data_IF_031923191892
#
_entry.id   IF_031923191892
#
_cell.length_a   1.000
_cell.length_b   1.000
_cell.length_c   1.000
_cell.angle_alpha   90.00
_cell.angle_beta   90.00
_cell.angle_gamma   90.00
#
_symmetry.space_group_name_H-M   'P 1'
#
loop_
_entity.id
_entity.type
_entity.pdbx_description
1 polymer ?
#
# COMPACT_ATOMS: atom_id res chain seq x y z
N UNK A 1 13.81 -31.87 50.20
CA UNK A 1 13.10 -30.60 48.81
C UNK A 1 14.24 -30.59 47.67
N UNK A 2 13.48 -30.89 46.74
CA UNK A 2 14.00 -30.62 45.41
C UNK A 2 13.45 -29.48 44.63
N UNK A 3 13.86 -28.40 44.68
CA UNK A 3 13.07 -26.97 43.88
C UNK A 3 13.45 -27.06 42.52
N UNK A 4 12.67 -27.79 42.16
CA UNK A 4 12.76 -28.00 40.54
C UNK A 4 12.18 -26.20 39.87
N UNK A 5 13.18 -25.76 39.51
CA UNK A 5 12.92 -24.23 38.73
C UNK A 5 12.28 -24.66 37.10
N UNK A 6 11.34 -24.64 36.89
CA UNK A 6 10.37 -24.60 35.81
C UNK A 6 11.22 -23.61 34.99
N UNK A 7 12.10 -23.90 34.28
CA UNK A 7 12.55 -22.95 32.60
C UNK A 7 11.24 -22.81 32.20
N UNK A 8 10.67 -22.01 31.86
CA UNK A 8 9.55 -21.24 31.49
C UNK A 8 10.44 -21.34 29.54
N UNK A 9 9.96 -22.49 28.96
CA UNK A 9 10.29 -22.47 27.67
C UNK A 9 10.72 -21.13 27.08
N UNK A 10 11.80 -20.47 26.27
CA UNK A 10 11.55 -19.31 25.94
C UNK A 10 10.98 -19.45 24.44
N UNK A 11 9.28 -19.26 24.47
CA UNK A 11 8.90 -19.18 22.80
C UNK A 11 9.56 -18.33 21.95
N UNK A 12 9.42 -18.64 21.12
CA UNK A 12 10.57 -18.16 20.11
C UNK A 12 9.51 -18.13 18.81
N UNK A 13 8.92 -16.65 17.97
CA UNK A 13 7.91 -16.89 17.53
C UNK A 13 8.36 -16.63 16.08
N UNK A 14 7.84 -17.07 14.80
CA UNK A 14 8.05 -17.03 13.81
C UNK A 14 7.54 -15.99 13.08
N UNK A 15 7.51 -14.62 12.55
CA UNK A 15 7.21 -13.64 11.88
C UNK A 15 7.46 -13.64 10.52
N UNK A 16 6.11 -13.69 9.67
CA UNK A 16 6.74 -13.08 8.31
C UNK A 16 6.28 -12.07 7.76
N UNK A 17 6.65 -11.07 7.42
CA UNK A 17 6.57 -9.86 6.95
C UNK A 17 6.93 -9.95 5.58
N UNK A 18 5.96 -9.60 4.70
CA UNK A 18 5.84 -9.14 3.53
C UNK A 18 5.30 -7.82 3.13
N UNK A 19 6.61 -7.59 2.30
CA UNK A 19 6.36 -6.02 1.50
C UNK A 19 6.43 -6.50 0.41
N UNK A 20 5.42 -5.13 -0.09
CA UNK A 20 4.60 -5.07 -1.63
C UNK A 20 6.04 -4.24 -2.32
N UNK A 21 6.93 -3.80 -1.79
CA UNK A 21 8.05 -3.22 -3.06
C UNK A 21 9.33 -3.73 -2.87
N UNK A 22 9.78 -3.95 -3.43
CA UNK A 22 11.61 -3.88 -3.28
C UNK A 22 12.19 -2.97 -1.91
N UNK A 23 13.42 -3.23 -1.46
CA UNK A 23 14.42 -3.17 -0.38
C UNK A 23 14.64 -1.85 -0.75
N UNK A 24 14.47 -0.95 -2.13
CA UNK A 24 15.13 -0.05 -2.65
C UNK A 24 14.40 1.75 -1.54
N UNK A 25 13.59 1.19 -0.65
CA UNK A 25 12.77 2.49 -0.36
C UNK A 25 13.16 2.06 1.40
N UNK A 26 13.55 3.50 1.59
CA UNK A 26 14.40 4.01 3.18
C UNK A 26 12.77 3.81 3.69
N UNK A 27 11.65 4.30 3.50
CA UNK A 27 10.51 4.28 4.12
C UNK A 27 10.14 2.63 4.61
N UNK A 28 10.45 1.63 3.89
CA UNK A 28 10.48 -0.01 3.98
C UNK A 28 11.25 -0.26 5.49
N UNK A 29 12.40 0.04 5.07
CA UNK A 29 13.84 -0.11 5.56
C UNK A 29 13.36 0.21 7.22
N UNK A 30 12.69 1.60 7.64
CA UNK A 30 12.56 2.02 8.77
C UNK A 30 11.39 1.05 9.16
N UNK A 31 10.27 0.48 8.55
CA UNK A 31 9.15 -0.45 8.46
C UNK A 31 9.78 -2.27 9.71
N UNK A 32 10.71 -2.27 8.84
CA UNK A 32 11.30 -3.40 9.45
C UNK A 32 12.01 -3.30 10.53
N UNK A 33 12.73 -2.07 10.67
CA UNK A 33 13.42 -1.84 11.84
C UNK A 33 12.82 -1.47 12.67
N UNK A 34 11.59 -0.86 12.71
CA UNK A 34 10.98 -0.37 13.47
C UNK A 34 9.71 -1.65 14.39
N UNK A 35 9.35 -2.77 13.44
CA UNK A 35 9.21 -4.06 14.25
C UNK A 35 10.26 -5.19 14.89
N UNK A 36 11.35 -4.54 14.47
CA UNK A 36 12.97 -5.24 14.83
C UNK A 36 12.66 -4.67 16.36
N UNK A 37 12.72 -3.57 16.47
CA UNK A 37 12.72 -2.76 17.95
C UNK A 37 11.58 -2.92 18.57
N UNK A 38 10.36 -3.20 18.37
CA UNK A 38 9.03 -3.21 19.08
C UNK A 38 9.23 -4.70 19.53
N UNK A 39 9.75 -5.04 18.69
CA UNK A 39 9.85 -7.01 19.51
C UNK A 39 10.81 -7.05 20.32
N UNK A 40 12.07 -5.67 20.08
CA UNK A 40 13.03 -6.24 21.31
C UNK A 40 12.41 -5.88 22.65
N UNK A 41 11.61 -4.39 22.90
CA UNK A 41 11.15 -3.29 23.47
C UNK A 41 10.52 -4.58 24.11
N UNK A 42 9.61 -5.22 23.63
CA UNK A 42 8.75 -5.88 24.21
C UNK A 42 8.85 -6.97 24.88
N UNK A 43 10.58 -7.50 24.84
CA UNK A 43 11.16 -8.82 25.27
C UNK A 43 10.42 -9.84 24.35
N UNK A 44 9.97 -9.70 23.37
CA UNK A 44 9.36 -10.92 22.30
C UNK A 44 10.92 -11.29 21.40
N UNK A 45 10.99 -12.54 21.98
CA UNK A 45 12.31 -13.49 20.64
C UNK A 45 11.23 -13.76 19.43
N UNK A 46 11.57 -13.55 18.44
CA UNK A 46 11.13 -13.83 17.04
C UNK A 46 12.10 -13.96 16.23
N UNK A 47 12.06 -14.76 15.30
CA UNK A 47 12.37 -15.26 14.23
C UNK A 47 11.86 -14.42 13.08
N UNK A 48 12.35 -13.12 12.34
CA UNK A 48 11.16 -12.44 11.07
C UNK A 48 12.05 -12.51 9.58
N UNK A 49 11.09 -12.95 9.07
CA UNK A 49 11.66 -13.20 7.88
C UNK A 49 10.72 -12.19 6.53
N UNK A 50 11.36 -11.59 5.72
CA UNK A 50 10.82 -10.96 4.69
C UNK A 50 10.85 -11.32 3.64
N UNK A 51 10.13 -11.36 3.17
CA UNK A 51 9.27 -11.59 1.58
C UNK A 51 9.06 -10.16 0.73
N UNK A 52 9.38 -10.26 -0.19
CA UNK A 52 8.66 -8.77 -1.32
C UNK A 52 8.57 -9.68 -2.55
N UNK A 53 6.95 -9.16 -2.37
CA UNK A 53 6.03 -9.00 -3.30
C UNK A 53 6.26 -8.43 -4.97
N UNK A 54 6.84 -7.08 -4.26
CA UNK A 54 7.67 -6.79 -5.73
C UNK A 54 6.05 -6.03 -6.86
N UNK A 55 5.79 -5.66 -6.22
CA UNK A 55 4.50 -5.04 -7.38
C UNK A 55 4.38 -3.86 -8.56
N UNK A 56 5.67 -3.46 -8.11
CA UNK A 56 6.04 -2.62 -8.86
C UNK A 56 6.47 -3.18 -10.06
N UNK A 57 6.93 -4.63 -10.27
CA UNK A 57 7.58 -4.93 -11.34
C UNK A 57 6.44 -6.09 -12.40
N UNK A 58 5.29 -6.35 -11.42
CA UNK A 58 4.28 -7.50 -11.64
C UNK A 58 2.77 -6.93 -11.99
N UNK A 59 2.05 -8.36 -13.29
CA UNK A 59 0.82 -8.05 -12.75
C UNK A 59 0.50 -8.60 -11.85
N UNK A 60 -0.80 -8.31 -11.23
CA UNK A 60 -2.11 -8.71 -10.30
C UNK A 60 -1.68 -10.43 -10.12
N UNK A 61 -1.65 -10.92 -11.62
CA UNK A 61 -1.86 -12.53 -11.81
C UNK A 61 -0.50 -12.90 -11.45
N UNK A 62 0.80 -12.48 -11.51
CA UNK A 62 1.87 -12.82 -11.62
C UNK A 62 1.92 -12.75 -9.64
N UNK A 63 1.79 -11.41 -9.32
CA UNK A 63 1.73 -11.45 -7.51
C UNK A 63 0.66 -12.54 -7.22
N UNK A 64 -0.33 -12.84 -7.82
CA UNK A 64 -0.41 -14.56 -6.57
C UNK A 64 0.11 -15.33 -6.67
N UNK A 65 0.99 -15.57 -8.02
CA UNK A 65 1.75 -16.31 -7.95
C UNK A 65 3.01 -16.70 -6.86
N UNK A 66 3.23 -15.71 -7.08
CA UNK A 66 4.58 -15.07 -5.56
C UNK A 66 3.96 -15.48 -4.31
N UNK A 67 2.43 -14.98 -4.27
CA UNK A 67 1.82 -15.08 -2.86
C UNK A 67 1.78 -16.28 -2.30
N UNK A 68 1.11 -17.14 -2.99
CA UNK A 68 0.54 -18.36 -2.83
C UNK A 68 1.97 -19.15 -2.77
N UNK A 69 3.29 -18.99 -3.20
CA UNK A 69 4.56 -19.23 -2.69
C UNK A 69 5.09 -19.02 -1.21
N UNK A 70 4.92 -17.67 -1.09
CA UNK A 70 5.08 -17.20 0.40
C UNK A 70 4.36 -17.97 1.22
N UNK A 71 2.98 -18.31 0.69
CA UNK A 71 2.23 -18.78 2.42
C UNK A 71 2.42 -20.19 2.16
N UNK A 72 2.67 -21.22 1.33
CA UNK A 72 3.01 -22.17 0.82
C UNK A 72 4.75 -22.26 2.15
N UNK A 73 5.50 -21.69 2.00
CA UNK A 73 6.94 -21.92 2.91
C UNK A 73 6.78 -20.84 4.67
N UNK A 74 5.06 -20.14 4.52
CA UNK A 74 4.81 -19.27 5.50
C UNK A 74 4.32 -20.76 6.29
N UNK A 75 3.77 -21.67 5.69
CA UNK A 75 3.03 -22.77 6.15
C UNK A 75 4.03 -24.09 7.12
N UNK A 76 4.79 -24.10 6.15
CA UNK A 76 5.95 -24.90 6.33
C UNK A 76 6.95 -24.68 7.75
N UNK A 77 6.83 -23.16 8.02
CA UNK A 77 7.65 -22.46 9.13
C UNK A 77 7.27 -22.34 10.45
N UNK A 78 5.89 -22.72 10.40
CA UNK A 78 4.82 -22.68 11.17
C UNK A 78 4.87 -21.05 11.30
N UNK A 79 4.42 -20.04 10.65
CA UNK A 79 4.21 -18.96 10.92
C UNK A 79 3.13 -18.25 11.89
N UNK A 80 3.63 -17.92 12.89
CA UNK A 80 2.50 -17.25 14.03
C UNK A 80 1.97 -16.13 14.13
N UNK A 81 2.37 -15.36 13.15
CA UNK A 81 2.48 -14.09 13.07
C UNK A 81 2.59 -13.58 11.31
N UNK A 82 1.71 -13.24 10.66
CA UNK A 82 1.58 -12.39 8.96
C UNK A 82 1.77 -10.56 9.48
N UNK A 83 3.16 -9.99 9.02
CA UNK A 83 3.13 -8.41 8.93
C UNK A 83 3.04 -8.08 7.03
N UNK A 84 2.04 -7.23 6.98
CA UNK A 84 2.27 -6.92 5.91
C UNK A 84 2.67 -5.20 5.77
N UNK A 85 2.89 -5.18 4.96
CA UNK A 85 3.17 -3.55 4.38
C UNK A 85 2.64 -2.88 2.96
N UNK A 86 2.20 -1.71 2.83
CA UNK A 86 1.38 -1.29 1.96
C UNK A 86 0.06 -2.20 1.54
N UNK A 87 -0.82 -1.36 0.55
CA UNK A 87 -2.07 -2.18 0.41
C UNK A 87 -1.91 -3.45 -0.68
N UNK A 88 -0.87 -3.60 -1.65
CA UNK A 88 -0.71 -4.83 -2.34
C UNK A 88 -0.45 -6.16 -1.72
N UNK A 89 0.66 -5.74 -0.66
CA UNK A 89 0.75 -7.16 0.10
C UNK A 89 -0.38 -8.02 1.07
N UNK A 90 -1.09 -6.76 1.57
CA UNK A 90 -2.34 -6.85 2.42
C UNK A 90 -3.51 -7.82 1.03
N UNK A 91 -3.77 -6.81 0.00
CA UNK A 91 -4.93 -6.98 -1.10
C UNK A 91 -4.12 -8.02 -1.56
N UNK A 92 -3.13 -8.57 -1.84
CA UNK A 92 -2.81 -10.02 -2.72
C UNK A 92 -3.08 -11.23 -1.48
N UNK A 93 -2.45 -10.93 -0.22
CA UNK A 93 -2.74 -11.66 0.61
C UNK A 93 -4.09 -12.44 1.24
N UNK A 94 -4.96 -11.67 0.71
CA UNK A 94 -6.64 -11.69 1.66
C UNK A 94 -7.08 -12.54 0.00
N UNK A 95 -6.76 -12.03 -1.10
CA UNK A 95 -7.30 -13.11 -2.48
C UNK A 95 -6.52 -14.34 -3.00
N UNK A 96 -5.03 -14.09 -2.69
CA UNK A 96 -4.45 -15.30 -3.08
C UNK A 96 -3.50 -16.10 -2.39
N UNK A 97 -3.80 -16.19 -0.98
CA UNK A 97 -3.44 -16.13 0.08
C UNK A 97 -4.17 -17.78 0.46
N UNK A 98 -4.84 -17.94 0.16
CA UNK A 98 -5.70 -19.18 0.10
C UNK A 98 -6.37 -19.19 1.60
N UNK A 99 -6.67 -20.06 2.68
CA UNK A 99 -7.29 -20.03 4.16
C UNK A 99 -6.31 -19.19 5.01
N UNK A 100 -4.77 -18.83 4.73
CA UNK A 100 -3.73 -18.85 5.77
C UNK A 100 -3.98 -17.19 6.47
N UNK A 101 -4.36 -17.01 5.81
CA UNK A 101 -4.51 -14.93 6.31
C UNK A 101 -5.64 -14.93 6.80
N UNK A 102 -6.73 -15.76 6.87
CA UNK A 102 -7.72 -16.72 8.18
C UNK A 102 -7.55 -17.48 9.24
N UNK A 103 -6.13 -18.02 9.39
CA UNK A 103 -5.99 -18.67 10.47
C UNK A 103 -4.97 -18.24 11.40
N UNK A 104 -4.41 -17.19 10.82
CA UNK A 104 -2.89 -16.86 11.35
C UNK A 104 -3.36 -15.15 11.97
N UNK A 105 -2.64 -14.39 12.93
CA UNK A 105 -3.02 -13.01 13.35
C UNK A 105 -2.46 -12.50 11.86
N UNK A 106 -2.96 -11.58 11.84
CA UNK A 106 -2.23 -10.02 10.56
C UNK A 106 -2.00 -9.08 11.10
N UNK A 107 -1.03 -8.44 10.96
CA UNK A 107 -0.75 -7.34 11.05
C UNK A 107 -0.29 -6.20 9.81
N UNK A 108 -1.60 -5.21 9.68
CA UNK A 108 -1.18 -4.43 8.05
C UNK A 108 -0.54 -3.15 8.96
N UNK A 109 0.38 -2.61 8.07
CA UNK A 109 0.90 -1.54 8.14
C UNK A 109 0.59 -0.42 6.64
N UNK A 110 0.36 1.00 6.81
CA UNK A 110 0.32 1.96 5.83
C UNK A 110 -0.58 1.82 5.00
N UNK A 111 -2.03 0.79 4.90
CA UNK A 111 -3.24 0.73 4.32
C UNK A 111 -3.33 1.86 4.21
N UNK A 112 -3.80 2.92 2.68
CA UNK A 112 -4.43 3.96 2.22
C UNK A 112 -5.51 4.05 1.76
N UNK A 113 -6.09 2.80 1.32
CA UNK A 113 -7.56 1.90 0.73
C UNK A 113 -8.02 0.93 1.59
N UNK A 114 -8.60 1.35 2.91
CA UNK A 114 -9.09 0.11 3.39
C UNK A 114 -10.23 -0.29 3.30
N UNK A 115 -10.59 -1.62 2.69
CA UNK A 115 -11.37 -2.31 2.63
C UNK A 115 -12.25 -2.93 4.01
N UNK A 116 -13.62 -1.73 4.52
CA UNK A 116 -13.64 -2.15 5.52
C UNK A 116 -14.60 -3.11 5.93
N UNK A 117 -15.17 -3.73 4.54
CA UNK A 117 -15.88 -5.21 4.44
C UNK A 117 -15.11 -6.21 5.05
N UNK A 118 -13.40 -6.24 4.35
CA UNK A 118 -12.85 -7.32 4.45
C UNK A 118 -12.30 -6.95 5.86
N UNK A 119 -12.17 -5.84 6.41
CA UNK A 119 -11.58 -6.05 7.98
C UNK A 119 -12.84 -6.19 8.27
N UNK A 120 -14.15 -6.42 8.73
CA UNK A 120 -15.34 -6.74 9.45
C UNK A 120 -15.32 -8.47 9.11
N UNK A 121 -14.73 -8.87 8.30
CA UNK A 121 -14.82 -10.17 7.89
C UNK A 121 -13.76 -11.08 8.52
N UNK A 122 -12.28 -10.11 8.58
CA UNK A 122 -11.61 -10.86 9.28
C UNK A 122 -11.11 -10.26 10.67
N UNK A 123 -11.27 -10.88 11.42
CA UNK A 123 -11.23 -10.69 13.26
C UNK A 123 -10.14 -10.87 13.46
N UNK A 124 -9.42 -11.11 12.99
CA UNK A 124 -7.73 -11.88 13.07
C UNK A 124 -6.66 -10.91 12.40
N UNK A 125 -7.69 -9.81 12.19
CA UNK A 125 -6.71 -8.45 11.23
C UNK A 125 -6.76 -6.95 12.05
N UNK A 126 -5.03 -6.74 12.73
CA UNK A 126 -4.99 -5.20 13.04
C UNK A 126 -4.02 -4.53 12.61
N UNK A 127 -4.20 -3.24 12.75
CA UNK A 127 -3.06 -2.21 12.28
C UNK A 127 -3.07 -0.58 12.09
N UNK A 128 -2.01 -0.32 10.96
CA UNK A 128 -2.39 0.96 11.20
C UNK A 128 -3.01 1.56 9.67
N UNK A 129 -3.45 2.44 8.89
CA UNK A 129 -3.96 2.88 7.94
C UNK A 129 -3.52 4.34 7.72
N UNK A 130 -3.51 5.01 6.25
CA UNK A 130 -2.23 6.01 6.26
C UNK A 130 -3.49 6.11 5.10
N UNK A 131 -4.75 6.88 5.50
CA UNK A 131 -5.78 7.05 4.28
C UNK A 131 -5.25 8.93 4.15
N UNK A 132 -5.35 9.37 2.87
CA UNK A 132 -5.09 10.70 2.34
C UNK A 132 -6.63 10.95 1.70
N UNK A 133 -6.79 11.99 2.63
CA UNK A 133 -7.97 12.76 2.44
C UNK A 133 -8.17 13.62 1.09
N UNK A 134 -8.54 13.08 0.27
CA UNK A 134 -8.52 14.15 -1.11
C UNK A 134 -9.52 15.26 -1.11
N UNK A 135 -10.31 15.23 -0.47
CA UNK A 135 -11.31 17.01 -0.37
C UNK A 135 -10.27 17.55 0.22
N UNK A 136 -9.51 17.71 1.34
CA UNK A 136 -8.42 18.30 1.97
C UNK A 136 -7.27 18.59 0.92
N UNK A 137 -7.09 17.63 0.19
CA UNK A 137 -6.03 18.02 -1.47
C UNK A 137 -6.40 18.89 -2.14
N UNK A 138 -7.61 18.53 -2.69
CA UNK A 138 -8.32 19.41 -3.59
C UNK A 138 -8.26 21.01 -3.37
N UNK A 139 -9.11 21.18 -1.86
CA UNK A 139 -8.96 22.51 -1.70
C UNK A 139 -7.70 22.86 -1.29
N UNK A 140 -6.42 22.37 -0.42
CA UNK A 140 -4.99 23.10 -0.29
C UNK A 140 -4.42 23.44 -2.09
N UNK A 141 -4.36 22.58 -3.24
CA UNK A 141 -3.91 22.67 -3.93
C UNK A 141 -4.70 23.73 -4.82
N UNK A 142 -6.13 24.08 -4.99
CA UNK A 142 -6.08 25.07 -5.46
C UNK A 142 -6.15 26.37 -4.79
N UNK A 143 -6.16 26.24 -3.35
CA UNK A 143 -5.40 27.55 -2.66
C UNK A 143 -3.93 27.65 -3.26
N UNK A 144 -3.13 26.62 -3.36
CA UNK A 144 -1.84 26.93 -3.77
C UNK A 144 -1.73 27.37 -5.13
N UNK A 145 -2.45 26.89 -5.96
CA UNK A 145 -2.44 27.36 -7.32
C UNK A 145 -3.70 27.79 -8.12
N UNK A 146 -4.36 29.37 -7.14
CA UNK A 146 -5.98 29.71 -8.03
C UNK A 146 -5.79 30.32 -9.29
N UNK A 147 -4.97 30.39 -10.12
CA UNK A 147 -4.98 30.91 -11.79
C UNK A 147 -5.23 29.36 -12.17
N UNK A 148 -4.99 28.12 -12.12
CA UNK A 148 -5.34 27.10 -12.39
C UNK A 148 -6.46 26.31 -12.23
N UNK A 149 -6.90 26.25 -13.21
CA UNK A 149 -8.68 25.70 -13.39
C UNK A 149 -8.67 24.11 -14.32
N UNK A 150 -7.83 23.40 -14.31
CA UNK A 150 -7.51 21.79 -14.62
C UNK A 150 -6.82 21.20 -13.95
N UNK A 151 -7.79 20.17 -13.15
CA UNK A 151 -6.98 18.99 -12.24
C UNK A 151 -6.63 18.01 -13.18
N UNK A 152 -5.40 17.29 -13.10
CA UNK A 152 -5.06 16.20 -13.73
C UNK A 152 -4.66 14.63 -12.52
N UNK A 153 -5.51 14.06 -12.50
CA UNK A 153 -4.80 13.14 -12.47
C UNK A 153 -4.11 12.05 -12.67
N UNK A 154 -2.81 11.91 -12.19
CA UNK A 154 -2.04 10.68 -13.17
C UNK A 154 -2.28 9.32 -12.68
N UNK A 155 -2.39 8.60 -13.43
CA UNK A 155 -2.57 6.94 -13.14
C UNK A 155 -2.12 6.04 -14.02
N UNK A 156 -1.92 4.77 -13.51
CA UNK A 156 -1.12 3.52 -13.94
C UNK A 156 -2.47 2.36 -13.67
N UNK A 157 -2.07 1.57 -14.55
CA UNK A 157 -3.19 0.39 -14.64
C UNK A 157 -3.16 -0.61 -12.89
N UNK A 158 -2.40 -0.26 -12.55
CA UNK A 158 -2.20 -0.97 -10.74
C UNK A 158 -3.49 -0.76 -9.90
N UNK A 159 -3.49 -1.82 -9.19
CA UNK A 159 -4.55 -2.06 -8.34
C UNK A 159 -4.44 -1.08 -7.29
N UNK A 160 -3.46 -0.28 -6.80
CA UNK A 160 -3.58 0.88 -6.12
C UNK A 160 -3.69 2.14 -6.57
N UNK A 161 -3.18 1.80 -8.21
CA UNK A 161 -3.38 3.55 -8.94
C UNK A 161 -5.31 3.29 -9.14
N UNK A 162 -5.91 2.15 -9.29
CA UNK A 162 -7.55 1.96 -9.69
C UNK A 162 -8.17 2.69 -8.41
N UNK A 163 -8.07 2.41 -7.18
CA UNK A 163 -8.02 2.50 -5.68
C UNK A 163 -7.86 4.13 -5.34
N UNK A 164 -6.57 4.72 -5.98
CA UNK A 164 -6.46 6.02 -5.72
C UNK A 164 -7.22 6.88 -6.46
N UNK A 165 -7.40 6.66 -7.61
CA UNK A 165 -8.82 7.22 -8.65
C UNK A 165 -10.04 7.51 -8.29
N UNK A 166 -10.43 5.88 -8.21
CA UNK A 166 -11.67 5.69 -7.49
C UNK A 166 -11.86 6.98 -6.03
N UNK A 167 -11.04 7.06 -5.49
CA UNK A 167 -10.95 8.00 -4.02
C UNK A 167 -10.57 9.24 -4.44
N UNK A 168 -10.32 9.80 -5.33
CA UNK A 168 -10.29 11.17 -5.98
C UNK A 168 -11.29 11.20 -6.41
N UNK A 169 -12.11 10.50 -7.29
CA UNK A 169 -12.77 10.74 -8.24
C UNK A 169 -14.16 10.84 -7.10
N UNK A 170 -14.88 10.60 -6.46
CA UNK A 170 -15.37 10.62 -5.18
C UNK A 170 -15.32 11.84 -4.40
N UNK A 171 -13.85 12.09 -3.85
CA UNK A 171 -14.09 13.49 -3.41
C UNK A 171 -14.37 14.41 -4.48
N UNK A 172 -13.82 14.44 -5.91
CA UNK A 172 -14.13 15.10 -7.06
C UNK A 172 -15.70 15.41 -6.96
N UNK A 173 -16.48 14.99 -6.61
CA UNK A 173 -18.30 14.68 -7.08
C UNK A 173 -18.78 16.08 -5.82
N UNK A 174 -18.11 15.94 -4.70
CA UNK A 174 -18.11 16.56 -3.64
C UNK A 174 -17.78 17.97 -3.60
N UNK A 175 -16.28 18.47 -4.49
CA UNK A 175 -15.63 19.68 -4.96
C UNK A 175 -15.87 20.49 -5.77
N UNK A 176 -16.48 19.66 -7.15
CA UNK A 176 -16.87 20.51 -7.81
C UNK A 176 -18.54 20.88 -8.14
N UNK A 177 -19.11 20.39 -6.49
CA UNK A 177 -20.56 20.95 -6.57
C UNK A 177 -19.90 22.47 -5.82
N UNK A 178 -18.61 22.69 -5.11
CA UNK A 178 -18.57 23.78 -4.31
C UNK A 178 -17.62 24.75 -5.29
N UNK A 179 -16.93 24.75 -6.28
CA UNK A 179 -15.69 24.80 -7.66
C UNK A 179 -15.85 24.23 -9.03
N UNK A 180 -17.15 25.20 -9.47
CA UNK A 180 -18.10 24.21 -10.77
C UNK A 180 -16.69 24.81 -11.94
N UNK A 181 -16.10 26.51 -11.86
CA UNK A 181 -15.06 26.40 -12.56
C UNK A 181 -13.95 25.52 -13.00
N UNK A 182 -13.48 24.21 -11.96
CA UNK A 182 -12.93 23.96 -12.26
C UNK A 182 -13.01 22.54 -12.82
N UNK A 183 -12.11 21.68 -14.08
CA UNK A 183 -12.32 20.67 -14.87
C UNK A 183 -11.53 19.23 -14.20
N UNK A 184 -11.65 18.07 -14.15
CA UNK A 184 -10.77 16.91 -14.00
C UNK A 184 -10.83 16.27 -15.59
N UNK A 185 -9.86 15.56 -15.07
CA UNK A 185 -9.30 14.60 -16.06
C UNK A 185 -8.48 13.28 -15.85
N UNK A 186 -8.53 11.81 -16.16
CA UNK A 186 -7.48 10.92 -15.69
C UNK A 186 -6.45 10.90 -16.71
N UNK A 187 -4.91 11.11 -16.36
CA UNK A 187 -4.21 10.46 -17.42
C UNK A 187 -3.59 9.23 -17.34
N UNK A 188 -3.90 7.84 -18.13
CA UNK A 188 -3.40 7.32 -17.60
C UNK A 188 -1.93 6.55 -18.56
N UNK A 189 -0.86 6.62 -17.47
CA UNK A 189 0.51 6.52 -17.95
C UNK A 189 0.70 5.48 -18.71
N UNK A 190 0.10 4.43 -18.28
CA UNK A 190 0.90 2.77 -18.64
C UNK A 190 0.31 2.42 -20.22
N UNK A 191 -0.59 3.52 -20.73
CA UNK A 191 -1.13 3.68 -22.19
C UNK A 191 -0.11 4.40 -22.68
N UNK A 192 0.27 4.92 -22.39
CA UNK A 192 1.09 5.90 -23.08
C UNK A 192 2.94 5.20 -23.12
N UNK A 193 3.78 5.38 -24.12
CA UNK A 193 4.89 5.52 -24.20
C UNK A 193 5.35 6.74 -23.57
N UNK A 194 6.43 6.50 -22.97
CA UNK A 194 7.46 7.55 -21.88
C UNK A 194 7.44 9.15 -22.79
N UNK A 195 7.72 8.93 -24.19
CA UNK A 195 7.79 9.79 -24.97
C UNK A 195 6.57 10.41 -24.96
N UNK A 196 5.50 9.92 -25.36
CA UNK A 196 3.97 10.31 -25.17
C UNK A 196 3.25 10.87 -24.35
N UNK A 197 3.76 10.45 -23.12
CA UNK A 197 3.46 11.15 -21.74
C UNK A 197 4.43 12.26 -21.70
N UNK A 198 5.62 12.31 -21.93
CA UNK A 198 6.55 13.79 -21.97
C UNK A 198 5.78 14.58 -22.79
N UNK A 199 5.43 14.15 -24.20
CA UNK A 199 4.85 14.97 -24.87
C UNK A 199 3.28 15.98 -24.29
N UNK A 200 2.89 15.04 -23.85
CA UNK A 200 1.50 15.51 -23.05
C UNK A 200 1.10 15.76 -22.60
N UNK A 201 1.97 16.12 -21.38
CA UNK A 201 2.41 16.47 -20.03
C UNK A 201 3.10 17.78 -20.72
N UNK A 202 3.89 17.82 -21.36
CA UNK A 202 5.06 19.17 -21.84
C UNK A 202 4.01 20.26 -23.15
N UNK A 203 3.40 19.43 -23.66
CA UNK A 203 3.28 20.02 -24.82
C UNK A 203 1.49 20.05 -25.04
N UNK A 204 0.84 18.91 -24.60
CA UNK A 204 -0.70 19.52 -24.72
C UNK A 204 -1.28 20.16 -23.85
N UNK A 205 -0.22 19.78 -22.52
CA UNK A 205 -0.19 20.83 -21.38
C UNK A 205 0.28 21.65 -21.11
N UNK A 206 1.09 22.82 -21.79
CA UNK A 206 1.62 23.56 -21.66
C UNK A 206 1.81 23.87 -20.03
N UNK A 207 2.67 23.84 -19.36
CA UNK A 207 3.50 23.60 -17.89
C UNK A 207 2.50 24.41 -16.64
N UNK A 208 2.28 25.24 -17.55
CA UNK A 208 1.20 26.31 -16.70
C UNK A 208 0.05 26.30 -16.32
N UNK A 209 -1.00 25.66 -16.90
CA UNK A 209 -2.26 25.30 -17.30
C UNK A 209 -3.13 24.83 -15.66
N UNK A 210 -2.13 23.19 -15.46
CA UNK A 210 -3.48 22.84 -14.67
C UNK A 210 -2.36 22.56 -12.88
N UNK A 211 -3.39 21.88 -12.74
CA UNK A 211 -2.18 20.84 -11.13
C UNK A 211 -2.90 19.59 -11.98
N UNK A 212 -1.80 18.94 -11.30
CA UNK A 212 -0.98 17.45 -11.07
C UNK A 212 -1.23 16.44 -9.97
N UNK A 213 -1.98 16.07 -9.90
CA UNK A 213 -2.23 14.91 -8.85
C UNK A 213 -1.95 13.62 -9.07
N UNK A 214 -1.33 12.67 -7.89
CA UNK A 214 -0.85 11.38 -8.98
C UNK A 214 -1.10 11.02 -7.04
N UNK A 215 -2.06 9.98 -7.10
CA UNK A 215 -2.43 9.17 -5.83
C UNK A 215 -1.83 8.04 -5.60
N UNK A 216 -1.21 7.41 -6.20
CA UNK A 216 0.33 6.52 -6.22
C UNK A 216 1.29 7.38 -6.70
N UNK A 217 2.46 6.85 -5.87
CA UNK A 217 3.98 7.20 -6.59
C UNK A 217 4.00 6.99 -7.93
N UNK A 218 4.70 7.51 -8.75
CA UNK A 218 4.75 6.73 -10.18
C UNK A 218 6.43 6.98 -10.18
N UNK A 219 7.06 5.58 -10.79
CA UNK A 219 8.70 5.78 -10.88
C UNK A 219 9.13 6.55 -11.36
N UNK A 220 8.86 6.72 -12.92
CA UNK A 220 8.73 7.69 -14.01
C UNK A 220 9.18 8.75 -13.69
N UNK A 221 8.03 9.22 -13.05
CA UNK A 221 8.37 10.79 -12.46
C UNK A 221 9.65 11.54 -11.54
N UNK A 222 10.39 10.37 -10.60
CA UNK A 222 11.22 10.91 -10.44
C UNK A 222 12.94 11.30 -10.74
#
# INVERSE_FOLDING_TARGET
>A
MISGTLSAAETNYNVLFIQSYTNSSSWHNNLIAGLQDGLEEGGVKANVVIEYLNADFWTFASECVIMRRICERARQRKTDLIVTSSDEAFFTLTHCGDSLPYQIPVVVSGIKYPDRKLFDRMPNVSGFTSVTDFNVLLEEAIRLFPARKEIVCLSDSSFLSAKGVEAVEEAWESFHKKHPEYSFKELNVQRKSLNSLITSICYDYHAHKYIVIAPKWIPFLS
#
